data_IF_253069308904
#
_entry.id   IF_253069308904
#
_cell.length_a   1.000
_cell.length_b   1.000
_cell.length_c   1.000
_cell.angle_alpha   90.00
_cell.angle_beta   90.00
_cell.angle_gamma   90.00
#
_symmetry.space_group_name_H-M   'P 1'
#
loop_
_entity.id
_entity.type
_entity.pdbx_description
1 polymer ?
#
# COMPACT_ATOMS: atom_id res chain seq x y z
N UNK A 1 5.43 -3.99 -22.21
CA UNK A 1 4.15 -3.27 -22.68
C UNK A 1 2.66 -3.79 -22.02
N UNK A 2 2.66 -4.66 -21.02
CA UNK A 2 1.55 -5.18 -20.65
C UNK A 2 1.19 -4.07 -19.37
N UNK A 3 1.96 -3.59 -18.55
CA UNK A 3 1.86 -2.74 -17.49
C UNK A 3 2.07 -1.09 -18.17
N UNK A 4 1.80 -0.71 -19.05
CA UNK A 4 1.29 0.68 -19.40
C UNK A 4 0.20 0.80 -20.19
N UNK A 5 -0.36 -0.90 -20.76
CA UNK A 5 -1.54 -1.20 -21.43
C UNK A 5 -2.75 -0.79 -19.78
N UNK A 6 -2.33 -1.51 -18.81
CA UNK A 6 -3.44 -1.99 -17.52
C UNK A 6 -2.87 0.03 -17.04
N UNK A 7 -2.24 0.52 -17.11
CA UNK A 7 -1.75 1.99 -16.66
C UNK A 7 -3.17 2.90 -17.71
N UNK A 8 -3.02 2.98 -18.80
CA UNK A 8 -3.68 3.22 -19.21
C UNK A 8 -5.38 2.70 -19.33
N UNK A 9 -5.86 1.53 -18.98
CA UNK A 9 -7.09 1.28 -18.49
C UNK A 9 -7.29 2.09 -17.25
N UNK A 10 -6.23 2.25 -16.41
CA UNK A 10 -6.81 2.68 -15.44
C UNK A 10 -6.98 4.10 -15.00
N UNK A 11 -6.09 4.72 -16.15
CA UNK A 11 -6.53 5.91 -16.27
C UNK A 11 -7.66 6.90 -16.77
N UNK A 12 -7.80 5.74 -18.07
CA UNK A 12 -9.02 5.79 -18.70
C UNK A 12 -10.81 5.87 -17.63
N UNK A 13 -10.75 4.79 -17.17
CA UNK A 13 -11.53 3.91 -15.77
C UNK A 13 -11.87 5.57 -15.32
N UNK A 14 -10.27 6.01 -14.44
CA UNK A 14 -10.35 7.37 -13.61
C UNK A 14 -11.18 8.44 -14.43
N UNK A 15 -10.69 8.95 -15.52
CA UNK A 15 -10.95 10.10 -16.27
C UNK A 15 -12.58 9.86 -16.33
N UNK A 16 -12.74 8.74 -16.67
CA UNK A 16 -14.60 8.28 -17.00
C UNK A 16 -15.45 8.83 -15.28
N UNK A 17 -15.07 8.79 -14.41
CA UNK A 17 -14.89 8.61 -13.11
C UNK A 17 -15.46 10.51 -12.83
N UNK A 18 -14.05 11.26 -13.01
CA UNK A 18 -14.15 12.52 -13.24
C UNK A 18 -14.80 13.22 -14.34
N UNK A 19 -14.84 12.65 -15.10
CA UNK A 19 -15.87 13.05 -16.58
C UNK A 19 -17.28 12.98 -16.02
N UNK A 20 -17.66 11.85 -15.23
CA UNK A 20 -19.19 11.82 -14.83
C UNK A 20 -19.51 12.79 -13.30
N UNK A 21 -18.43 13.32 -12.63
CA UNK A 21 -19.12 14.03 -11.35
C UNK A 21 -18.51 15.54 -11.58
N UNK A 22 -17.52 15.81 -13.07
CA UNK A 22 -17.32 17.51 -13.10
C UNK A 22 -18.05 17.50 -14.25
N UNK A 23 -18.90 16.64 -15.04
CA UNK A 23 -19.85 16.95 -16.39
C UNK A 23 -18.84 17.62 -17.33
N UNK A 24 -17.80 16.99 -17.86
CA UNK A 24 -16.79 17.13 -18.91
C UNK A 24 -15.99 15.94 -19.47
N UNK A 25 -15.94 16.40 -20.70
CA UNK A 25 -15.31 15.36 -21.55
C UNK A 25 -13.76 15.34 -21.61
N UNK A 26 -13.15 13.88 -21.27
CA UNK A 26 -11.66 13.94 -21.62
C UNK A 26 -11.63 13.15 -23.23
N UNK A 27 -10.59 13.87 -23.83
CA UNK A 27 -10.23 13.39 -25.01
C UNK A 27 -9.20 12.08 -25.12
N UNK A 28 -9.44 11.24 -25.73
CA UNK A 28 -8.50 10.01 -25.71
C UNK A 28 -7.28 10.51 -25.56
N UNK A 29 -6.94 11.39 -26.32
CA UNK A 29 -4.97 12.35 -26.35
C UNK A 29 -5.10 12.46 -24.96
N UNK A 30 -5.87 13.08 -24.03
CA UNK A 30 -5.42 13.47 -23.07
C UNK A 30 -5.50 12.06 -21.98
N UNK A 31 -6.11 11.53 -21.99
CA UNK A 31 -6.21 10.25 -21.34
C UNK A 31 -4.32 9.63 -21.40
N UNK A 32 -4.18 9.43 -23.05
CA UNK A 32 -2.83 9.01 -23.39
C UNK A 32 -1.77 9.86 -22.67
N UNK A 33 -1.76 11.00 -22.63
CA UNK A 33 -1.13 12.10 -22.30
C UNK A 33 -0.72 11.85 -20.41
N UNK A 34 -1.65 11.89 -19.70
CA UNK A 34 -2.05 11.58 -18.23
C UNK A 34 -1.05 9.92 -18.26
N UNK A 35 -1.21 8.93 -18.77
CA UNK A 35 -1.09 7.41 -18.42
C UNK A 35 0.47 7.62 -19.01
N UNK A 36 1.17 7.96 -20.01
CA UNK A 36 2.33 8.11 -20.34
C UNK A 36 3.55 9.00 -19.14
N UNK A 37 2.57 10.96 -18.24
CA UNK A 37 2.89 11.23 -17.63
C UNK A 37 3.46 10.51 -16.25
N UNK A 38 2.00 9.52 -16.01
CA UNK A 38 2.25 8.88 -14.61
C UNK A 38 3.36 7.51 -14.95
N UNK A 39 3.20 7.01 -16.21
CA UNK A 39 4.24 5.95 -15.91
C UNK A 39 6.06 6.85 -15.87
N UNK A 40 6.30 7.63 -16.94
CA UNK A 40 7.80 8.35 -16.66
C UNK A 40 7.66 8.82 -15.24
N UNK A 41 6.81 9.34 -14.37
CA UNK A 41 6.87 9.27 -12.80
C UNK A 41 6.83 8.38 -12.26
N UNK A 42 6.78 7.19 -12.52
CA UNK A 42 6.56 6.16 -11.48
C UNK A 42 8.12 5.29 -12.01
N UNK A 43 9.04 5.82 -12.82
CA UNK A 43 10.38 5.65 -13.08
C UNK A 43 10.90 5.88 -12.52
N UNK A 44 10.71 7.77 -12.35
CA UNK A 44 11.64 8.87 -11.56
C UNK A 44 11.61 8.08 -10.25
N UNK A 45 10.48 8.13 -9.82
CA UNK A 45 9.79 7.94 -8.07
C UNK A 45 10.61 6.67 -7.99
N UNK A 46 10.60 5.34 -8.37
CA UNK A 46 11.18 4.01 -8.03
C UNK A 46 12.65 4.13 -7.89
N UNK A 47 13.63 5.12 -8.89
CA UNK A 47 14.52 5.26 -8.82
C UNK A 47 15.51 6.02 -7.69
N UNK A 48 14.33 7.44 -7.29
CA UNK A 48 14.75 7.99 -6.07
C UNK A 48 14.56 7.25 -5.07
N UNK A 49 13.51 6.91 -4.45
CA UNK A 49 12.90 5.59 -3.84
C UNK A 49 14.30 4.99 -3.29
N UNK A 50 14.78 3.88 -4.59
CA UNK A 50 15.86 2.94 -4.39
C UNK A 50 17.25 3.61 -3.39
N UNK A 51 17.51 4.97 -4.11
CA UNK A 51 18.67 5.63 -3.73
C UNK A 51 18.28 5.93 -2.32
N UNK A 52 17.56 6.49 -1.60
CA UNK A 52 16.88 6.92 -0.03
C UNK A 52 16.96 5.62 0.45
N UNK A 53 16.26 4.65 0.37
CA UNK A 53 16.73 3.38 0.92
C UNK A 53 18.39 3.20 1.30
N UNK A 54 19.05 3.22 0.16
CA UNK A 54 20.45 3.19 -0.34
C UNK A 54 20.90 3.58 1.11
N UNK A 55 20.82 5.13 0.72
CA UNK A 55 21.44 6.04 1.56
C UNK A 55 20.86 6.05 2.87
N UNK A 56 20.19 5.65 3.43
CA UNK A 56 19.79 5.02 5.01
C UNK A 56 20.29 3.62 5.00
N UNK A 57 21.16 2.98 4.06
CA UNK A 57 21.76 1.45 4.85
C UNK A 57 20.59 0.71 4.29
N UNK A 58 19.12 0.47 3.74
CA UNK A 58 18.57 -0.04 4.12
C UNK A 58 18.29 -1.19 2.13
N UNK A 59 18.02 -2.23 2.28
CA UNK A 59 17.45 -2.72 0.98
C UNK A 59 15.99 -2.57 0.51
N UNK A 60 14.82 -2.09 1.90
CA UNK A 60 13.32 -2.31 1.85
C UNK A 60 12.87 -0.51 2.17
N UNK A 61 12.09 -0.10 0.89
CA UNK A 61 11.70 1.30 0.92
C UNK A 61 10.37 1.36 1.77
N UNK A 62 10.72 2.69 2.50
CA UNK A 62 9.28 2.70 3.33
C UNK A 62 8.69 4.11 3.72
N UNK A 63 7.92 4.45 4.39
CA UNK A 63 7.14 5.99 4.14
C UNK A 63 8.12 6.97 4.60
N UNK A 64 9.57 7.07 5.35
CA UNK A 64 10.09 8.57 5.32
C UNK A 64 11.20 8.33 4.11
N UNK A 65 11.20 7.57 3.21
CA UNK A 65 11.87 8.03 1.68
C UNK A 65 10.32 8.86 0.91
N UNK A 66 9.12 8.37 0.92
CA UNK A 66 7.83 9.18 0.37
C UNK A 66 7.97 10.30 1.07
N UNK A 67 8.06 10.34 1.71
CA UNK A 67 8.35 11.76 2.68
C UNK A 67 9.31 12.49 2.19
N UNK A 68 10.42 12.04 2.14
CA UNK A 68 11.75 12.53 1.31
C UNK A 68 11.80 13.00 0.11
N UNK A 69 10.55 12.18 -0.27
CA UNK A 69 10.86 12.43 -2.17
C UNK A 69 9.28 13.63 -2.56
N UNK A 70 8.56 13.30 -1.33
CA UNK A 70 7.11 14.77 -1.54
C UNK A 70 8.00 15.79 -0.40
N UNK A 71 8.63 15.97 -0.13
CA UNK A 71 9.02 17.08 1.12
C UNK A 71 8.68 18.75 0.82
N UNK A 72 8.76 18.80 -0.72
CA UNK A 72 8.00 20.25 -1.23
C UNK A 72 6.86 20.34 -1.46
N UNK A 73 5.56 19.13 -1.03
CA UNK A 73 4.35 19.05 -1.02
C UNK A 73 4.15 18.76 -0.12
N UNK A 74 3.92 19.97 0.78
CA UNK A 74 3.26 19.45 2.70
C UNK A 74 2.02 18.68 2.43
N UNK A 75 1.10 19.20 1.39
CA UNK A 75 -0.54 18.44 1.63
C UNK A 75 -0.20 16.92 1.61
N UNK A 76 0.82 16.63 0.58
CA UNK A 76 1.46 14.98 -0.19
C UNK A 76 2.15 14.36 0.97
N UNK A 77 3.29 14.99 1.68
CA UNK A 77 3.22 14.36 3.07
C UNK A 77 2.74 14.28 4.17
N UNK A 78 1.47 15.20 4.21
CA UNK A 78 0.54 15.11 5.86
C UNK A 78 -0.08 13.64 5.31
N UNK A 79 -0.57 13.35 3.67
CA UNK A 79 -1.34 12.32 3.25
C UNK A 79 -0.78 10.88 3.46
N UNK A 80 0.99 10.69 3.53
CA UNK A 80 1.57 9.87 3.74
C UNK A 80 1.59 9.39 5.19
N UNK A 81 1.77 10.18 5.75
CA UNK A 81 1.23 10.38 7.28
C UNK A 81 0.66 9.84 7.67
N UNK A 82 -0.93 9.99 6.96
CA UNK A 82 -2.17 9.32 7.42
C UNK A 82 -2.13 8.10 7.45
N UNK A 83 -1.90 8.00 5.83
CA UNK A 83 -2.51 7.03 5.20
C UNK A 83 -1.08 5.83 6.19
N UNK A 84 0.00 6.02 6.40
CA UNK A 84 1.00 5.23 6.82
C UNK A 84 0.65 4.55 8.75
N UNK A 85 -0.02 5.76 9.47
CA UNK A 85 -1.01 5.17 10.28
C UNK A 85 -1.93 4.82 10.13
N UNK A 86 -2.84 4.61 9.22
CA UNK A 86 -3.82 4.18 9.23
C UNK A 86 -3.48 2.30 8.83
N UNK A 87 -2.47 2.01 8.05
CA UNK A 87 -1.93 0.96 8.01
C UNK A 87 -1.02 0.38 9.19
N UNK A 88 -0.47 0.92 9.95
CA UNK A 88 -0.09 0.41 11.49
C UNK A 88 -1.50 -0.18 12.29
N UNK A 89 -2.25 0.63 12.34
CA UNK A 89 -3.82 0.07 13.23
C UNK A 89 -3.83 -0.95 12.58
N UNK A 90 -4.04 -1.27 11.64
CA UNK A 90 -4.51 -2.22 10.77
C UNK A 90 -4.08 -3.28 10.91
N UNK A 91 -2.47 -3.23 10.81
CA UNK A 91 -1.52 -4.65 11.31
C UNK A 91 -1.68 -4.76 12.91
N UNK A 92 -2.10 -4.07 13.73
CA UNK A 92 -2.35 -4.24 14.62
C UNK A 92 -3.40 -5.08 15.33
N UNK A 93 -4.30 -5.07 14.93
CA UNK A 93 -5.56 -5.19 15.52
C UNK A 93 -5.98 -6.61 14.54
N UNK A 94 -5.26 -7.11 13.13
CA UNK A 94 -4.80 -8.18 12.78
C UNK A 94 -4.23 -9.11 13.30
N UNK A 95 -3.43 -8.96 14.62
CA UNK A 95 -2.37 -9.32 15.34
C UNK A 95 -3.58 -9.92 16.59
N UNK A 96 -3.92 -8.55 17.18
CA UNK A 96 -5.03 -9.27 17.79
C UNK A 96 -5.74 -10.35 17.67
N UNK A 97 -6.15 -10.33 16.59
CA UNK A 97 -7.39 -11.18 16.17
C UNK A 97 -6.74 -12.96 16.06
N UNK A 98 -5.38 -13.23 15.82
CA UNK A 98 -4.88 -14.14 15.46
C UNK A 98 -4.76 -15.00 17.03
N UNK A 99 -4.24 -14.02 17.87
CA UNK A 99 -3.97 -14.51 19.54
C UNK A 99 -4.74 -14.96 19.66
N UNK A 100 -6.32 -14.89 19.65
CA UNK A 100 -7.48 -15.08 20.42
C UNK A 100 -7.99 -16.79 20.34
N UNK A 101 -7.27 -16.65 18.92
CA UNK A 101 -7.96 -18.41 17.88
C UNK A 101 -6.76 -19.29 18.57
N UNK A 102 -5.62 -19.34 19.03
CA UNK A 102 -5.35 -20.02 19.83
C UNK A 102 -5.07 -20.53 21.33
N UNK A 103 -6.42 -20.29 22.11
CA UNK A 103 -6.73 -20.30 23.30
C UNK A 103 -7.81 -21.21 24.13
N UNK A 104 -8.61 -21.45 22.78
CA UNK A 104 -9.95 -22.20 23.17
C UNK A 104 -9.30 -23.89 22.38
N UNK A 105 -8.75 -24.63 23.11
CA UNK A 105 -9.33 -26.02 22.91
C UNK A 105 -8.79 -26.44 24.17
N UNK A 106 -10.28 -27.50 24.92
CA UNK A 106 -10.45 -27.79 25.73
C UNK A 106 -9.86 -28.96 26.15
N UNK A 107 -9.15 -28.91 27.51
CA UNK A 107 -8.41 -30.28 28.07
C UNK A 107 -9.26 -30.89 28.06
N UNK A 108 -9.27 -32.43 27.77
CA UNK A 108 -9.83 -33.44 28.45
C UNK A 108 -8.98 -33.93 29.58
N UNK A 109 -8.85 -34.05 30.75
CA UNK A 109 -8.30 -34.57 31.74
C UNK A 109 -8.78 -35.76 31.92
N UNK A 110 -8.18 -37.05 31.44
CA UNK A 110 -8.86 -38.16 32.68
C UNK A 110 -7.53 -38.79 33.27
N UNK A 111 -7.42 -39.13 34.39
CA UNK A 111 -5.98 -39.23 35.12
C UNK A 111 -6.85 -40.74 36.27
N UNK A 112 -6.04 -41.92 35.72
CA UNK A 112 -5.88 -42.49 36.82
C UNK A 112 -4.30 -43.19 36.60
N UNK A 113 -3.32 -43.09 37.36
CA UNK A 113 -2.56 -44.24 37.65
C UNK A 113 -3.17 -45.05 39.24
N UNK A 114 -2.94 -46.40 39.06
CA UNK A 114 -3.34 -46.94 40.40
C UNK A 114 -1.94 -47.84 40.38
N UNK A 115 -1.23 -48.15 41.01
CA UNK A 115 -0.12 -49.25 41.50
C UNK A 115 -0.22 -50.64 41.41
N UNK A 116 0.57 -51.57 40.66
CA UNK A 116 1.38 -52.82 41.67
C UNK A 116 -0.09 -53.87 42.11
N UNK A 117 0.03 -54.78 41.26
CA UNK A 117 0.88 -56.09 42.01
C UNK A 117 0.41 -57.32 40.29
#
# INVERSE_FOLDING_TARGET
METKTNLHFLSKSKAEEISRREHVEFSEDVVGLVTESAFRFCQMLASDLEKFANHAKRSQVNADDLTLFFRRNTSIVNLVAEKAQQLSEYKSDSKYTKKTKADHSPSNKDDNDIEEL
#
